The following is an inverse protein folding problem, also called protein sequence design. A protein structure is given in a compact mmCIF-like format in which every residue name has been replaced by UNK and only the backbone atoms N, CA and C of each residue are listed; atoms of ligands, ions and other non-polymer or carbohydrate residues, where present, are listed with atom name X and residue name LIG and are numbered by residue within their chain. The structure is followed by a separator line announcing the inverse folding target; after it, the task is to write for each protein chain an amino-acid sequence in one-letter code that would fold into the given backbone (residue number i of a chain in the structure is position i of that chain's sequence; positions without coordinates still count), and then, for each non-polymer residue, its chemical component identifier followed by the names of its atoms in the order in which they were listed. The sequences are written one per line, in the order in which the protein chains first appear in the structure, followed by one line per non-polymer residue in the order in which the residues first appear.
data_IF_737308152184
#
_entry.id   IF_737308152184
#
_cell.length_a   1.000
_cell.length_b   1.000
_cell.length_c   1.000
_cell.angle_alpha   90.00
_cell.angle_beta   90.00
_cell.angle_gamma   90.00
#
_symmetry.space_group_name_H-M   'P 1'
#
loop_
_entity.id
_entity.type
_entity.pdbx_description
1 polymer ?
#
# COMPACT_ATOMS: atom_id res chain seq x y z
N UNK A 1 -33.98 -1.00 -3.44
CA UNK A 1 -32.67 -0.50 -3.93
C UNK A 1 -31.79 -1.90 -4.02
N UNK A 2 -31.78 -2.53 -5.31
CA UNK A 2 -30.82 -3.78 -5.57
C UNK A 2 -29.59 -3.78 -4.19
N UNK A 3 -29.53 -4.65 -3.82
CA UNK A 3 -28.37 -5.11 -2.87
C UNK A 3 -27.14 -4.65 -3.50
N UNK A 4 -26.69 -4.95 -4.89
CA UNK A 4 -25.37 -4.76 -6.01
C UNK A 4 -25.21 -3.06 -6.10
N UNK A 5 -26.26 -2.54 -5.92
CA UNK A 5 -25.97 -0.99 -6.07
C UNK A 5 -25.71 -0.09 -4.69
N UNK A 6 -26.34 -0.72 -3.65
CA UNK A 6 -25.59 -0.06 -2.13
C UNK A 6 -24.00 -0.78 -2.18
N UNK A 7 -23.70 -2.07 -2.46
CA UNK A 7 -22.41 -2.44 -2.44
C UNK A 7 -21.28 -1.28 -3.07
N UNK A 8 -22.11 -1.08 -4.82
CA UNK A 8 -21.27 -0.73 -5.92
C UNK A 8 -20.76 0.67 -5.48
N UNK A 9 -21.86 1.50 -4.48
CA UNK A 9 -21.75 2.78 -3.74
C UNK A 9 -20.54 2.53 -2.98
N UNK A 10 -20.86 1.93 -1.92
CA UNK A 10 -19.30 1.49 -0.79
C UNK A 10 -17.98 1.20 -1.25
N UNK A 11 -17.96 0.74 -2.67
CA UNK A 11 -16.80 0.48 -3.39
C UNK A 11 -16.20 1.69 -4.11
N UNK A 12 -17.23 2.15 -4.44
CA UNK A 12 -16.71 3.90 -5.25
C UNK A 12 -15.96 4.48 -3.98
N UNK A 13 -17.08 4.56 -3.06
CA UNK A 13 -16.21 5.66 -1.89
C UNK A 13 -14.92 4.56 -1.54
N UNK A 14 -14.68 3.76 -1.59
CA UNK A 14 -13.39 3.07 -0.81
C UNK A 14 -12.55 3.24 -2.21
N UNK A 15 -12.60 3.40 -2.98
CA UNK A 15 -12.09 3.51 -4.92
C UNK A 15 -11.45 5.27 -4.19
N UNK A 16 -12.44 6.02 -4.18
CA UNK A 16 -12.38 7.32 -4.06
C UNK A 16 -11.01 7.75 -2.96
N UNK A 17 -10.87 6.86 -1.67
CA UNK A 17 -10.12 7.12 -0.97
C UNK A 17 -8.45 6.85 -1.20
N UNK A 18 -8.56 5.51 -1.97
CA UNK A 18 -7.55 4.97 -2.61
C UNK A 18 -6.66 5.77 -3.50
N UNK A 19 -7.66 6.61 -4.56
CA UNK A 19 -7.13 7.38 -5.71
C UNK A 19 -7.06 9.25 -4.64
N UNK A 20 -7.31 9.48 -3.97
CA UNK A 20 -7.60 10.43 -3.00
C UNK A 20 -5.39 11.14 -2.86
N UNK A 21 -5.17 10.63 -2.60
CA UNK A 21 -3.67 10.87 -2.38
C UNK A 21 -2.74 10.95 -3.59
N UNK A 22 -3.93 10.16 -4.82
CA UNK A 22 -2.76 10.72 -6.19
C UNK A 22 -3.05 11.95 -6.34
N UNK A 23 -4.53 12.17 -6.20
CA UNK A 23 -5.07 13.89 -6.66
C UNK A 23 -4.26 14.48 -5.91
N UNK A 24 -3.53 14.21 -4.49
CA UNK A 24 -2.79 15.21 -3.82
C UNK A 24 -1.59 15.46 -4.50
N UNK A 25 -0.90 13.99 -4.88
CA UNK A 25 0.42 14.40 -5.13
C UNK A 25 0.31 15.49 -6.50
N UNK A 26 -0.62 15.29 -7.51
CA UNK A 26 -0.97 16.09 -8.53
C UNK A 26 -1.16 17.96 -8.58
N UNK A 27 -1.64 17.53 -7.29
CA UNK A 27 -2.12 18.96 -6.72
C UNK A 27 -0.81 20.08 -6.04
N UNK A 28 -0.06 18.95 -5.61
CA UNK A 28 1.34 19.27 -4.71
C UNK A 28 2.37 20.24 -5.82
N UNK A 29 3.12 20.57 -4.94
CA UNK A 29 4.48 21.28 -5.67
C UNK A 29 5.01 20.27 -6.45
N UNK A 30 5.34 20.25 -7.60
CA UNK A 30 5.82 19.58 -8.45
C UNK A 30 7.27 19.35 -8.22
N UNK A 31 8.26 18.36 -7.13
CA UNK A 31 9.10 18.23 -7.77
C UNK A 31 9.98 18.30 -8.74
N UNK A 32 11.21 18.59 -8.96
CA UNK A 32 11.97 18.65 -10.30
C UNK A 32 11.68 17.56 -11.36
N UNK A 33 11.01 17.15 -12.48
CA UNK A 33 10.09 16.40 -13.23
C UNK A 33 11.58 15.34 -13.16
N UNK A 34 10.61 13.88 -12.75
CA UNK A 34 11.84 12.64 -12.64
C UNK A 34 11.06 11.59 -13.62
N UNK A 35 12.05 10.68 -13.65
CA UNK A 35 11.65 9.81 -14.49
C UNK A 35 9.83 9.22 -14.98
N UNK A 36 9.68 8.64 -15.56
CA UNK A 36 7.79 8.05 -15.47
C UNK A 36 8.38 7.13 -14.42
N UNK A 37 9.16 5.99 -14.51
CA UNK A 37 8.85 4.85 -13.50
C UNK A 37 9.41 5.36 -11.87
N UNK A 38 10.05 6.22 -12.11
CA UNK A 38 9.90 7.04 -10.48
C UNK A 38 8.61 7.60 -10.60
N UNK A 39 7.98 8.37 -10.93
CA UNK A 39 6.73 8.47 -10.45
C UNK A 39 5.81 7.42 -10.73
N UNK A 40 5.45 6.58 -10.96
CA UNK A 40 4.89 5.56 -11.13
C UNK A 40 4.89 4.49 -9.83
N UNK A 41 6.33 4.51 -9.68
CA UNK A 41 6.27 3.74 -8.46
C UNK A 41 5.91 4.49 -7.44
N UNK A 42 5.97 5.69 -7.32
CA UNK A 42 6.00 6.62 -5.86
C UNK A 42 4.09 6.41 -5.68
N UNK A 43 3.62 6.47 -7.16
CA UNK A 43 1.66 6.09 -6.69
C UNK A 43 1.55 4.96 -6.46
N UNK A 44 2.05 4.18 -7.12
CA UNK A 44 2.45 2.40 -5.98
C UNK A 44 2.24 2.40 -4.48
N UNK A 45 2.92 3.25 -4.02
CA UNK A 45 3.30 3.51 -2.60
C UNK A 45 2.12 4.42 -2.08
N UNK A 46 1.56 5.44 -2.56
CA UNK A 46 0.46 6.11 -1.97
C UNK A 46 -0.39 5.38 -2.15
N UNK A 47 -0.57 4.67 -3.07
CA UNK A 47 -2.14 4.06 -3.25
C UNK A 47 -1.86 2.66 -2.19
N UNK A 48 -0.94 1.87 -2.17
CA UNK A 48 -0.59 0.89 -1.27
C UNK A 48 -1.12 1.07 0.63
N UNK A 49 -0.38 2.32 0.41
CA UNK A 49 -0.65 3.60 1.69
C UNK A 49 -1.88 3.37 2.12
N UNK A 50 -2.70 4.05 1.05
CA UNK A 50 -4.28 4.66 1.38
C UNK A 50 -5.22 2.91 2.00
N UNK A 51 -4.65 2.16 0.86
CA UNK A 51 -5.50 0.92 1.42
C UNK A 51 -4.74 0.31 2.65
N UNK A 52 -3.60 0.25 2.71
CA UNK A 52 -3.66 0.23 4.20
C UNK A 52 -3.99 0.77 5.65
N UNK A 53 -4.12 2.00 5.03
CA UNK A 53 -4.83 2.86 6.14
C UNK A 53 -6.34 2.79 6.28
N UNK A 54 -7.19 2.50 5.04
CA UNK A 54 -8.60 2.04 5.27
C UNK A 54 -8.94 0.61 5.97
N UNK A 55 -8.04 -0.31 5.92
CA UNK A 55 -8.21 -1.69 6.39
C UNK A 55 -8.06 -1.43 7.93
N UNK A 56 -7.73 -0.23 8.74
CA UNK A 56 -7.86 -0.48 9.63
C UNK A 56 -9.58 0.57 10.12
N UNK A 57 -10.39 0.84 9.10
CA UNK A 57 -11.69 1.03 8.89
C UNK A 57 -12.74 0.14 8.28
N UNK A 58 -12.25 -1.00 8.03
CA UNK A 58 -13.07 -1.69 7.22
C UNK A 58 -13.02 -3.19 8.94
N UNK A 59 -12.03 -3.07 9.48
CA UNK A 59 -11.76 -4.08 10.99
C UNK A 59 -12.89 -2.91 11.81
N UNK A 60 -13.26 -1.70 12.16
CA UNK A 60 -13.76 -1.25 13.30
C UNK A 60 -15.02 -1.90 13.21
N UNK A 61 -15.78 -2.50 12.02
CA UNK A 61 -17.04 -3.13 12.66
C UNK A 61 -17.90 -2.03 12.25
N UNK A 62 -18.17 -1.23 11.79
CA UNK A 62 -19.10 0.26 11.76
C UNK A 62 -20.54 -0.50 11.17
N UNK A 63 -21.37 -0.79 12.19
CA UNK A 63 -22.79 -1.15 11.82
C UNK A 63 -23.38 -0.96 10.83
N UNK A 64 -23.39 0.53 10.25
CA UNK A 64 -23.65 1.32 9.00
C UNK A 64 -23.01 1.01 7.95
N UNK A 65 -22.12 0.16 7.74
CA UNK A 65 -21.24 -0.59 6.72
C UNK A 65 -21.11 -2.40 6.74
N UNK A 66 -21.46 -2.54 8.03
CA UNK A 66 -21.72 -4.55 8.18
C UNK A 66 -23.07 -4.69 7.91
N UNK A 67 -23.85 -3.99 8.64
CA UNK A 67 -25.17 -3.94 8.70
C UNK A 67 -25.95 -4.80 6.91
N UNK A 68 -25.38 -4.07 5.83
CA UNK A 68 -25.55 -3.92 4.77
C UNK A 68 -25.32 -4.64 3.38
N UNK A 69 -23.33 -5.32 3.99
CA UNK A 69 -22.51 -6.06 3.00
C UNK A 69 -22.63 -7.60 3.59
N UNK A 70 -23.15 -7.32 4.82
CA UNK A 70 -22.88 -8.65 5.62
C UNK A 70 -21.38 -8.99 6.34
N UNK A 71 -20.93 -9.43 7.25
CA UNK A 71 -19.54 -9.60 7.26
C UNK A 71 -18.52 -10.76 7.01
N UNK A 72 -18.97 -11.65 6.45
CA UNK A 72 -18.02 -12.63 5.50
C UNK A 72 -17.61 -12.05 4.16
N UNK A 73 -18.61 -10.83 4.37
CA UNK A 73 -18.06 -10.35 2.88
C UNK A 73 -16.90 -8.70 2.55
N UNK A 74 -17.18 -8.52 3.89
CA UNK A 74 -15.91 -7.71 4.40
C UNK A 74 -15.05 -8.29 5.19
N UNK A 75 -14.67 -9.47 5.72
CA UNK A 75 -13.60 -10.09 5.93
C UNK A 75 -12.67 -10.37 4.71
N UNK A 76 -13.84 -10.99 3.43
CA UNK A 76 -13.26 -11.94 2.35
C UNK A 76 -12.31 -10.70 1.21
N UNK A 77 -13.02 -9.53 1.26
CA UNK A 77 -12.63 -7.99 1.28
C UNK A 77 -11.21 -7.65 1.65
N UNK A 78 -11.26 -7.56 3.16
CA UNK A 78 -9.99 -7.29 3.68
C UNK A 78 -8.96 -8.06 3.47
N UNK A 79 -9.73 -9.40 3.24
CA UNK A 79 -8.23 -10.79 2.95
C UNK A 79 -7.50 -10.39 1.81
N UNK A 80 -8.37 -10.80 0.54
CA UNK A 80 -8.16 -9.94 -1.12
C UNK A 80 -7.32 -8.41 -0.89
N UNK A 81 -7.76 -7.80 -0.75
CA UNK A 81 -7.43 -6.07 -0.41
C UNK A 81 -5.37 -6.22 0.38
N UNK A 82 -5.55 -6.87 0.96
CA UNK A 82 -4.55 -6.87 1.98
C UNK A 82 -3.54 -7.22 1.09
N UNK A 83 -3.57 -8.44 0.50
CA UNK A 83 -2.71 -9.05 -0.22
C UNK A 83 -2.15 -8.01 -1.91
N UNK A 84 -3.02 -7.46 -1.72
CA UNK A 84 -2.86 -6.47 -3.03
C UNK A 84 -2.23 -5.11 -2.88
N UNK A 85 -2.42 -4.31 -1.42
CA UNK A 85 -1.86 -3.88 -0.88
C UNK A 85 -0.24 -4.09 -0.50
N UNK A 86 -0.06 -4.96 0.03
CA UNK A 86 1.30 -5.76 0.22
C UNK A 86 2.12 -5.86 -1.29
N UNK A 87 1.47 -6.03 -1.96
CA UNK A 87 2.07 -6.42 -3.58
C UNK A 87 2.76 -4.91 -4.07
N UNK A 88 1.50 -3.76 -3.55
CA UNK A 88 1.72 -2.29 -4.27
C UNK A 88 3.15 -1.90 -3.45
N UNK A 89 3.51 -2.32 -2.28
CA UNK A 89 4.01 -1.71 -1.20
C UNK A 89 5.65 -2.21 -1.57
N UNK A 90 5.38 -3.44 -1.87
CA UNK A 90 6.54 -4.60 -2.00
C UNK A 90 7.02 -3.73 -3.48
N UNK A 91 6.19 -3.78 -4.00
CA UNK A 91 6.76 -3.29 -6.21
C UNK A 91 6.97 -1.75 -5.87
N UNK A 92 6.94 -0.82 -5.05
CA UNK A 92 6.96 0.06 -4.88
C UNK A 92 8.68 0.81 -4.98
N UNK A 93 9.39 -0.47 -3.92
CA UNK A 93 10.62 0.17 -3.16
C UNK A 93 11.38 -0.58 -4.64
N UNK A 94 11.09 -2.01 -4.99
CA UNK A 94 11.73 -2.56 -6.10
C UNK A 94 11.88 -1.87 -7.03
N UNK A 95 10.87 -1.49 -8.17
CA UNK A 95 10.81 0.04 -9.18
C UNK A 95 12.12 0.53 -8.92
N UNK A 96 11.79 1.04 -7.69
CA UNK A 96 12.78 2.14 -7.35
C UNK A 96 14.45 2.00 -7.13
N UNK A 97 14.75 1.18 -6.93
CA UNK A 97 16.05 0.34 -6.66
C UNK A 97 16.52 -0.24 -8.03
N UNK A 98 15.54 -0.69 -9.07
CA UNK A 98 16.23 -0.78 -10.61
C UNK A 98 16.32 0.68 -11.19
N UNK A 99 15.38 1.62 -10.96
CA UNK A 99 15.92 2.85 -11.95
C UNK A 99 16.74 3.86 -10.99
N UNK A 100 16.82 3.48 -9.93
CA UNK A 100 17.62 4.26 -9.38
C UNK A 100 18.79 3.40 -8.49
N UNK A 101 19.58 2.86 -8.91
CA UNK A 101 20.70 2.04 -7.71
C UNK A 101 21.05 3.04 -6.89
N UNK A 102 21.68 4.40 -7.15
CA UNK A 102 22.35 5.47 -6.09
C UNK A 102 21.13 5.17 -4.79
N UNK A 103 19.83 5.10 -5.14
CA UNK A 103 19.22 4.50 -3.64
C UNK A 103 19.66 3.85 -2.85
N UNK A 104 20.29 2.26 -3.00
CA UNK A 104 21.20 1.51 -2.71
C UNK A 104 22.11 1.95 -1.65
N UNK A 105 22.77 2.99 -1.83
CA UNK A 105 23.61 3.80 -0.54
C UNK A 105 22.66 4.46 0.53
N UNK A 106 21.34 4.50 -0.01
CA UNK A 106 20.24 4.83 1.07
C UNK A 106 20.18 3.27 2.55
N UNK A 107 20.16 2.43 1.59
CA UNK A 107 20.61 1.34 2.35
C UNK A 107 21.80 0.65 3.54
N UNK A 108 22.89 1.74 3.11
CA UNK A 108 23.68 1.68 3.58
C UNK A 108 23.70 2.31 4.79
N UNK A 109 23.12 1.38 6.46
CA UNK A 109 23.10 2.07 7.83
C UNK A 109 23.57 3.26 8.53
N UNK A 110 24.97 3.44 7.48
CA UNK A 110 26.08 3.75 8.63
C UNK A 110 26.54 5.35 7.87
N UNK A 111 26.16 5.66 6.43
CA UNK A 111 25.77 7.04 5.97
C UNK A 111 24.39 7.79 5.65
N UNK A 112 23.50 6.78 6.26
CA UNK A 112 22.08 7.14 5.52
C UNK A 112 21.01 7.87 6.50
N UNK A 113 20.66 9.21 5.95
CA UNK A 113 19.82 10.32 6.82
C UNK A 113 19.12 9.16 7.45
N UNK A 114 18.10 9.93 8.93
CA UNK A 114 17.20 8.93 9.64
C UNK A 114 16.38 8.27 9.17
N UNK A 115 15.99 9.13 7.85
CA UNK A 115 14.64 9.00 7.35
C UNK A 115 14.87 7.46 6.82
N UNK A 116 16.14 7.66 5.79
CA UNK A 116 16.11 6.13 5.14
C UNK A 116 16.68 5.28 6.02
N UNK A 117 17.19 4.87 7.28
CA UNK A 117 17.07 4.31 8.09
C UNK A 117 15.74 3.39 8.47
N UNK A 118 15.01 4.09 9.09
CA UNK A 118 13.89 3.55 9.21
C UNK A 118 13.49 3.02 8.21
N UNK A 119 13.94 3.48 6.75
CA UNK A 119 13.07 3.01 5.36
C UNK A 119 13.80 1.40 5.42
N UNK A 120 15.37 1.52 5.66
CA UNK A 120 16.19 -0.03 5.64
C UNK A 120 15.62 -0.44 6.14
N UNK A 121 14.95 -0.71 7.53
CA UNK A 121 14.49 -1.36 8.76
C UNK A 121 13.50 -2.06 8.49
N UNK A 122 12.27 -1.18 7.80
CA UNK A 122 11.04 -1.00 7.51
C UNK A 122 11.31 -2.23 6.28
N UNK A 123 12.08 -2.47 5.33
CA UNK A 123 12.44 -3.22 4.51
C UNK A 123 12.83 -4.47 4.72
N UNK A 124 14.11 -4.16 5.61
CA UNK A 124 14.96 -5.89 6.40
C UNK A 124 13.84 -6.41 6.95
N UNK A 125 12.80 -5.73 7.73
CA UNK A 125 11.83 -6.31 8.39
C UNK A 125 10.81 -7.19 7.56
N UNK A 126 10.16 -6.59 6.23
CA UNK A 126 9.34 -6.50 5.70
C UNK A 126 10.08 -8.47 5.00
N UNK A 127 11.17 -8.42 4.24
CA UNK A 127 12.01 -9.70 3.66
C UNK A 127 12.37 -10.49 4.73
N UNK A 128 12.79 -10.14 6.09
CA UNK A 128 12.79 -11.45 6.81
C UNK A 128 11.33 -12.16 7.37
N UNK A 129 10.35 -11.38 7.03
CA UNK A 129 9.02 -11.67 7.56
C UNK A 129 8.61 -12.73 6.60
N UNK A 130 8.88 -12.46 5.10
CA UNK A 130 8.38 -12.95 4.13
C UNK A 130 9.56 -14.34 3.97
N UNK A 131 10.59 -13.89 4.30
CA UNK A 131 12.07 -15.09 4.32
C UNK A 131 11.52 -16.31 4.97
N UNK A 132 10.96 -15.70 6.49
CA UNK A 132 10.79 -16.70 7.29
C UNK A 132 9.02 -17.66 6.77
N UNK A 133 8.24 -16.91 6.30
CA UNK A 133 6.87 -18.07 5.74
C UNK A 133 7.50 -18.72 4.90
N UNK A 134 8.47 -18.12 3.67
CA UNK A 134 9.01 -19.42 2.66
C UNK A 134 9.71 -20.42 3.22
N UNK A 135 10.67 -19.97 4.68
CA UNK A 135 10.78 -21.38 4.94
C UNK A 135 10.33 -22.21 5.65
N UNK A 136 9.17 -21.67 6.27
CA UNK A 136 8.07 -22.42 7.69
C UNK A 136 7.17 -23.33 6.62
N UNK A 137 7.12 -23.05 4.90
CA UNK A 137 6.55 -24.33 4.22
C UNK A 137 6.98 -25.31 3.62
N UNK A 138 8.86 -25.28 3.92
CA UNK A 138 9.36 -26.18 3.45
C UNK A 138 9.43 -27.11 4.35
N UNK A 139 9.10 -27.42 5.71
CA UNK A 139 9.20 -28.36 6.85
C UNK A 139 8.28 -28.45 7.09
#
# INVERSE_FOLDING_TARGET
MNYTMRSAGWLLIYLFFIVAPLFALLLGAMPPARDFWTEFSVALGYAGLAIMGLQFGLTARFRYVTEPLGEDVIYHFHRRISLIAVGLVIAHPIILFVVRPELLALLNFIEAPWRARFAALSTYSLICVGGHRAFGACN
#
